data_IF_356429849444
#
_entry.id   IF_356429849444
#
_cell.length_a   1.000
_cell.length_b   1.000
_cell.length_c   1.000
_cell.angle_alpha   90.00
_cell.angle_beta   90.00
_cell.angle_gamma   90.00
#
_symmetry.space_group_name_H-M   'P 1'
#
loop_
_entity.id
_entity.type
_entity.pdbx_description
1 polymer ?
#
# COMPACT_ATOMS: atom_id res chain seq x y z
N UNK A 1 2.79 1.89 -6.65
CA UNK A 1 3.54 1.33 -7.40
C UNK A 1 3.91 -0.15 -7.02
N UNK A 2 3.83 -1.09 -7.66
CA UNK A 2 4.20 -2.54 -6.95
C UNK A 2 5.75 -3.04 -6.44
N UNK A 3 5.69 -3.78 -5.95
CA UNK A 3 6.92 -4.37 -5.83
C UNK A 3 6.70 -6.06 -5.30
N UNK A 4 7.10 -6.47 -5.70
CA UNK A 4 7.45 -7.96 -5.33
C UNK A 4 8.26 -8.07 -4.29
N UNK A 5 7.25 -8.65 -3.21
CA UNK A 5 7.69 -8.74 -1.66
C UNK A 5 8.67 -10.11 -2.19
N UNK A 6 10.39 -10.43 -2.03
CA UNK A 6 10.90 -11.30 -1.88
C UNK A 6 13.02 -10.72 -1.85
N UNK A 7 12.45 -10.77 0.09
CA UNK A 7 13.97 -9.87 0.14
C UNK A 7 15.92 -10.52 -0.49
N UNK A 8 15.28 -11.91 -1.34
CA UNK A 8 16.47 -12.81 -1.89
C UNK A 8 16.52 -11.46 -3.03
N UNK A 9 15.49 -10.87 -3.29
CA UNK A 9 16.21 -9.99 -4.77
C UNK A 9 15.58 -8.66 -4.77
N UNK A 10 15.53 -7.96 -3.07
CA UNK A 10 15.89 -6.95 -2.84
C UNK A 10 14.45 -5.77 -3.83
N UNK A 11 13.15 -6.77 -3.14
CA UNK A 11 12.22 -6.75 -3.57
C UNK A 11 11.89 -5.93 -5.35
N UNK A 12 12.24 -6.31 -6.16
CA UNK A 12 12.08 -5.41 -6.73
C UNK A 12 10.62 -4.80 -7.48
N UNK A 13 10.72 -3.89 -8.66
CA UNK A 13 9.53 -3.52 -8.83
C UNK A 13 8.93 -4.03 -9.85
N UNK A 14 7.91 -3.87 -10.37
CA UNK A 14 7.34 -4.78 -11.42
C UNK A 14 5.64 -4.32 -11.82
N UNK A 15 5.30 -4.48 -12.49
CA UNK A 15 4.50 -4.02 -13.23
C UNK A 15 2.90 -4.87 -13.52
N UNK A 16 1.82 -4.41 -13.65
CA UNK A 16 0.12 -5.27 -13.73
C UNK A 16 0.62 -6.26 -14.40
N UNK A 17 1.55 -6.23 -15.53
CA UNK A 17 1.72 -7.29 -16.34
C UNK A 17 2.43 -8.12 -16.05
N UNK A 18 2.97 -8.23 -15.06
CA UNK A 18 3.78 -9.02 -14.09
C UNK A 18 2.83 -9.67 -13.12
N UNK A 19 2.38 -8.80 -12.43
CA UNK A 19 1.72 -9.29 -11.47
C UNK A 19 0.41 -10.43 -12.15
N UNK A 20 0.21 -9.83 -12.96
CA UNK A 20 -1.37 -10.82 -13.97
C UNK A 20 -0.61 -12.47 -14.56
N UNK A 21 0.35 -12.25 -15.41
CA UNK A 21 1.58 -13.28 -16.23
C UNK A 21 1.54 -14.20 -14.63
N UNK A 22 2.14 -13.91 -13.79
CA UNK A 22 2.29 -14.45 -12.61
C UNK A 22 1.37 -15.03 -12.16
N UNK A 23 0.16 -14.48 -11.83
CA UNK A 23 -1.18 -15.01 -11.22
C UNK A 23 -1.16 -14.85 -9.86
N UNK A 24 -0.19 -13.62 -9.42
CA UNK A 24 -0.32 -12.64 -8.07
C UNK A 24 -1.90 -12.34 -7.83
N UNK A 25 -2.06 -11.90 -8.74
CA UNK A 25 -3.85 -11.01 -8.81
C UNK A 25 -4.17 -10.95 -10.02
N UNK A 26 -5.34 -11.13 -10.01
CA UNK A 26 -6.32 -10.71 -11.43
C UNK A 26 -6.58 -9.12 -11.33
N UNK A 27 -7.04 -8.75 -12.46
CA UNK A 27 -7.01 -7.44 -12.97
C UNK A 27 -7.79 -6.51 -12.38
N UNK A 28 -9.33 -7.29 -11.76
CA UNK A 28 -9.92 -7.00 -10.34
C UNK A 28 -8.96 -6.39 -9.37
N UNK A 29 -9.03 -7.29 -8.81
CA UNK A 29 -8.14 -7.34 -7.57
C UNK A 29 -6.73 -6.24 -7.51
N UNK A 30 -5.79 -6.32 -8.33
CA UNK A 30 -5.28 -4.84 -9.07
C UNK A 30 -5.98 -3.26 -8.62
N UNK A 31 -7.62 -3.44 -9.61
CA UNK A 31 -8.03 -2.47 -9.23
C UNK A 31 -8.24 -2.06 -7.82
N UNK A 32 -8.96 -3.18 -7.46
CA UNK A 32 -9.39 -2.85 -5.44
C UNK A 32 -8.17 -2.68 -4.58
N UNK A 33 -7.09 -3.10 -4.97
CA UNK A 33 -5.96 -2.65 -4.22
C UNK A 33 -5.26 -1.15 -4.93
N UNK A 34 -5.34 -0.85 -6.08
CA UNK A 34 -5.09 0.69 -6.08
C UNK A 34 -5.85 1.80 -5.39
N UNK A 35 -7.53 1.26 -5.51
CA UNK A 35 -8.15 1.83 -4.93
C UNK A 35 -7.85 2.04 -3.49
N UNK A 36 -7.95 1.05 -3.05
CA UNK A 36 -7.60 1.42 -1.62
C UNK A 36 -6.52 2.06 -1.54
N UNK A 37 -5.29 1.76 -1.96
CA UNK A 37 -3.92 2.32 -1.59
C UNK A 37 -4.60 4.54 -1.60
N UNK A 38 -5.07 4.45 -2.95
CA UNK A 38 -5.75 5.95 -2.66
C UNK A 38 -6.56 6.11 -1.32
N UNK A 39 -7.50 5.51 -0.76
CA UNK A 39 -8.43 5.85 0.05
C UNK A 39 -7.47 5.94 1.16
N UNK A 40 -6.67 4.95 1.67
CA UNK A 40 -5.25 4.71 2.91
C UNK A 40 -4.64 6.32 2.44
N UNK A 41 -4.21 6.58 1.18
CA UNK A 41 -3.34 8.15 0.83
C UNK A 41 -4.41 9.22 1.68
N UNK A 42 -5.47 9.09 1.47
CA UNK A 42 -6.29 10.34 2.00
C UNK A 42 -6.68 10.45 3.16
N UNK A 43 -6.90 9.38 3.52
CA UNK A 43 -7.06 9.28 5.49
C UNK A 43 -5.54 9.89 5.97
N UNK A 44 -4.55 9.33 5.75
CA UNK A 44 -3.16 9.42 6.77
C UNK A 44 -3.02 10.75 6.23
N UNK A 45 -3.00 10.96 5.24
CA UNK A 45 -2.26 12.51 4.70
C UNK A 45 -3.06 13.57 5.18
N UNK A 46 -4.63 13.26 6.07
CA UNK A 46 -5.41 13.92 6.24
C UNK A 46 -5.62 13.78 7.90
N UNK A 47 -5.09 12.72 8.81
CA UNK A 47 -5.21 12.41 9.80
C UNK A 47 -3.52 12.96 10.05
N UNK A 48 -2.41 13.62 9.67
CA UNK A 48 -0.91 13.65 10.03
C UNK A 48 -1.02 15.00 9.54
N UNK A 49 -1.50 15.60 8.51
CA UNK A 49 -1.17 16.82 8.20
C UNK A 49 -2.06 17.52 10.19
N UNK A 50 -3.22 16.94 10.10
CA UNK A 50 -4.03 17.66 11.42
C UNK A 50 -3.10 17.41 12.41
N UNK A 51 -1.81 16.90 12.77
CA UNK A 51 -1.05 17.15 13.64
C UNK A 51 0.35 17.97 13.47
N UNK A 52 0.66 18.17 11.96
CA UNK A 52 1.55 19.28 11.43
C UNK A 52 2.85 17.83 11.34
N UNK A 53 2.42 16.94 10.78
CA UNK A 53 3.34 15.68 9.64
C UNK A 53 2.78 16.08 8.35
N UNK A 54 3.45 15.60 7.56
CA UNK A 54 3.51 15.42 5.84
C UNK A 54 3.83 13.84 5.75
N UNK A 55 2.71 13.29 5.05
CA UNK A 55 3.48 12.10 4.75
C UNK A 55 3.50 12.12 3.18
N UNK A 56 5.02 11.44 3.20
CA UNK A 56 5.86 11.92 1.83
C UNK A 56 5.08 11.03 0.60
N UNK A 57 5.85 9.41 1.32
CA UNK A 57 5.12 8.62 0.70
C UNK A 57 4.97 7.32 2.12
N UNK A 58 4.36 6.13 1.52
CA UNK A 58 4.19 4.90 2.49
C UNK A 58 3.87 3.50 1.49
N UNK A 59 4.73 2.55 2.21
CA UNK A 59 4.05 1.20 1.36
C UNK A 59 3.12 0.60 2.74
N UNK A 60 1.93 0.15 1.69
CA UNK A 60 1.02 -1.06 2.60
C UNK A 60 1.36 -2.45 2.19
N UNK A 61 0.90 -3.52 2.40
CA UNK A 61 0.88 -5.23 2.34
C UNK A 61 -1.04 -5.06 2.07
N UNK A 62 -1.61 -5.76 1.27
CA UNK A 62 -2.92 -6.27 1.01
C UNK A 62 -3.15 -7.82 0.93
N UNK A 63 -4.07 -8.24 1.57
CA UNK A 63 -4.74 -9.65 1.58
C UNK A 63 -6.08 -9.54 1.39
N UNK A 64 -6.32 -11.28 0.93
CA UNK A 64 -7.87 -11.60 0.49
C UNK A 64 -7.88 -11.94 1.66
N UNK A 65 -9.39 -11.12 2.11
CA UNK A 65 -9.48 -11.76 3.59
C UNK A 65 -11.22 -12.38 2.80
N UNK A 66 -11.26 -13.54 3.19
CA UNK A 66 -12.65 -14.58 2.90
C UNK A 66 -13.63 -14.73 4.10
N UNK A 67 -15.47 -14.73 3.40
CA UNK A 67 -16.08 -14.51 4.52
C UNK A 67 -17.10 -14.98 4.00
N UNK A 68 -17.05 -16.70 3.86
CA UNK A 68 -18.16 -17.48 3.12
C UNK A 68 -16.94 -17.61 2.13
N UNK A 69 -18.29 -17.60 0.66
CA UNK A 69 -17.74 -17.42 -0.66
C UNK A 69 -17.21 -15.89 -0.87
N UNK A 70 -17.86 -15.33 -0.23
CA UNK A 70 -17.03 -13.54 -0.82
C UNK A 70 -15.86 -13.55 -0.20
N UNK A 71 -14.90 -12.54 -1.09
CA UNK A 71 -14.14 -12.34 -0.91
C UNK A 71 -13.42 -10.88 -1.41
N UNK A 72 -12.63 -9.91 -0.05
CA UNK A 72 -12.28 -8.75 -0.48
C UNK A 72 -11.01 -8.36 -0.34
N UNK A 73 -10.36 -7.68 -0.72
CA UNK A 73 -8.98 -6.90 -0.46
C UNK A 73 -9.39 -5.80 0.95
N UNK A 74 -8.13 -6.31 1.45
CA UNK A 74 -8.23 -5.40 2.45
C UNK A 74 -6.52 -5.37 3.25
N UNK A 75 -6.32 -3.86 3.49
CA UNK A 75 -4.81 -3.52 4.22
C UNK A 75 -4.78 -4.77 5.34
N UNK A 76 -3.21 -5.05 5.22
CA UNK A 76 -2.56 -6.37 6.07
C UNK A 76 -1.28 -5.49 6.38
N UNK A 77 -0.83 -6.69 7.40
CA UNK A 77 0.09 -5.99 7.84
C UNK A 77 0.25 -4.56 8.63
N UNK A 78 1.51 -4.01 8.68
CA UNK A 78 1.46 -2.59 9.88
C UNK A 78 1.46 -1.02 9.29
N UNK A 79 0.85 -0.46 9.54
CA UNK A 79 1.24 0.93 9.17
C UNK A 79 1.82 1.86 10.86
N UNK A 80 3.40 1.96 10.40
CA UNK A 80 4.07 2.35 11.22
C UNK A 80 5.45 3.72 10.61
N UNK A 81 6.25 4.29 11.34
CA UNK A 81 6.88 4.73 10.96
C UNK A 81 8.03 3.86 9.89
N UNK A 82 8.10 3.08 9.68
CA UNK A 82 9.22 1.75 9.43
C UNK A 82 8.49 1.78 7.67
N UNK A 83 7.13 1.83 7.79
CA UNK A 83 6.37 1.93 6.31
C UNK A 83 6.46 2.95 5.52
N UNK A 84 6.50 4.11 6.60
CA UNK A 84 6.03 5.53 6.00
C UNK A 84 7.12 6.51 6.43
N UNK A 85 7.29 7.50 5.37
CA UNK A 85 8.05 8.01 5.13
C UNK A 85 7.29 9.91 6.00
N UNK A 86 7.76 10.31 6.96
CA UNK A 86 7.24 11.36 7.80
C UNK A 86 7.99 12.83 7.85
N UNK A 87 7.51 13.76 7.72
CA UNK A 87 8.18 14.83 7.84
C UNK A 87 7.78 15.66 8.60
N UNK A 88 7.87 16.63 9.52
CA UNK A 88 7.51 17.66 10.39
C UNK A 88 7.58 18.89 9.10
N UNK A 89 6.48 19.26 9.51
CA UNK A 89 5.69 20.42 8.26
C UNK A 89 6.31 21.82 8.40
N UNK A 90 7.00 22.03 9.99
CA UNK A 90 7.96 23.08 10.29
C UNK A 90 9.13 23.26 9.93
N UNK A 91 9.74 21.48 9.86
CA UNK A 91 11.61 22.25 10.08
C UNK A 91 11.45 21.32 7.79
N UNK A 92 10.67 20.70 7.80
CA UNK A 92 11.14 19.69 6.93
C UNK A 92 11.67 18.13 6.53
N UNK A 93 11.95 17.88 7.97
CA UNK A 93 13.06 16.73 8.51
C UNK A 93 12.03 15.61 9.14
#
# INVERSE_FOLDING_TARGET
>A
QFYYKADALDDPMVSEEHITAFGWASPQEIDDVMALAIRVNDFLSGLFMGVGIQLVDFKIECGRLFEGDMMRIVVADEISPDSCRLWDVATQD
#
